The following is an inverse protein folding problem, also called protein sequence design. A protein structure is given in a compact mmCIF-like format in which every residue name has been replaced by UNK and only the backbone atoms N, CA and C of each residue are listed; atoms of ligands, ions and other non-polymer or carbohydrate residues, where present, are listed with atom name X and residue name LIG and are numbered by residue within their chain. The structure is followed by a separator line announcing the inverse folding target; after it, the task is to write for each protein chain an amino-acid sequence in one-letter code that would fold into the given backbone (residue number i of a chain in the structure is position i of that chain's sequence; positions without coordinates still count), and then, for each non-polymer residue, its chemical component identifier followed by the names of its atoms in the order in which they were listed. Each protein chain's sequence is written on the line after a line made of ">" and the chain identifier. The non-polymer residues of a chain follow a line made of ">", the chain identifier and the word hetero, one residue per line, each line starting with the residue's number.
data_IF_758867872475
#
_entry.id   IF_758867872475
#
_cell.length_a   1.000
_cell.length_b   1.000
_cell.length_c   1.000
_cell.angle_alpha   90.00
_cell.angle_beta   90.00
_cell.angle_gamma   90.00
#
_symmetry.space_group_name_H-M   'P 1'
#
loop_
_entity.id
_entity.type
_entity.pdbx_description
1 polymer ?
#
# COMPACT_ATOMS: atom_id res chain seq x y z
N UNK A 1 -31.94 47.85 -61.45
CA UNK A 1 -31.26 46.35 -60.79
C UNK A 1 -32.11 45.38 -60.44
N UNK A 2 -31.71 44.12 -60.84
CA UNK A 2 -30.82 43.45 -61.88
C UNK A 2 -30.25 42.77 -60.28
N UNK A 3 -30.23 41.66 -60.11
CA UNK A 3 -30.61 40.45 -60.72
C UNK A 3 -30.86 38.77 -60.27
N UNK A 4 -32.00 38.24 -60.65
CA UNK A 4 -31.86 36.38 -60.49
C UNK A 4 -30.41 36.00 -60.75
N UNK A 5 -29.88 34.50 -60.05
CA UNK A 5 -28.75 33.99 -60.29
C UNK A 5 -28.93 32.89 -60.03
N UNK A 6 -29.55 32.10 -60.95
CA UNK A 6 -29.42 30.61 -60.62
C UNK A 6 -28.40 30.30 -60.84
N UNK A 7 -27.32 29.41 -60.10
CA UNK A 7 -25.95 28.90 -60.55
C UNK A 7 -26.10 27.40 -60.56
N UNK A 8 -25.81 26.63 -61.27
CA UNK A 8 -26.15 25.33 -61.54
C UNK A 8 -25.16 24.51 -60.48
N UNK A 9 -25.50 23.78 -59.91
CA UNK A 9 -24.75 22.16 -59.85
C UNK A 9 -23.43 21.59 -60.49
N UNK A 10 -22.35 22.03 -59.97
CA UNK A 10 -21.22 21.02 -61.13
C UNK A 10 -20.76 19.92 -59.92
N UNK A 11 -22.24 18.67 -61.22
CA UNK A 11 -21.46 17.47 -60.35
C UNK A 11 -20.01 16.87 -60.45
N UNK A 12 -19.14 17.44 -59.60
CA UNK A 12 -17.83 16.49 -59.93
C UNK A 12 -18.07 15.10 -59.62
N UNK A 13 -17.75 14.64 -60.85
CA UNK A 13 -17.50 13.03 -61.04
C UNK A 13 -16.08 12.67 -60.31
N UNK A 14 -15.78 12.28 -59.00
CA UNK A 14 -14.58 11.83 -58.58
C UNK A 14 -14.53 10.16 -59.26
N UNK A 15 -13.38 9.62 -59.63
CA UNK A 15 -13.47 8.46 -60.27
C UNK A 15 -13.04 7.67 -59.25
N UNK A 16 -13.41 6.13 -58.98
CA UNK A 16 -13.18 5.31 -58.74
C UNK A 16 -12.03 4.55 -59.13
N UNK A 17 -11.59 5.16 -57.10
CA UNK A 17 -9.96 4.17 -57.40
C UNK A 17 -10.13 3.28 -56.46
N UNK A 18 -10.15 1.64 -57.45
CA UNK A 18 -9.93 0.77 -56.34
C UNK A 18 -8.89 0.78 -55.77
N UNK A 19 -8.82 0.02 -54.69
CA UNK A 19 -7.97 -1.27 -53.63
C UNK A 19 -6.69 -1.10 -53.88
N UNK A 20 -5.87 -0.08 -52.60
CA UNK A 20 -4.76 -0.95 -52.27
C UNK A 20 -4.79 -1.21 -50.85
N UNK A 21 -4.36 -2.39 -50.21
CA UNK A 21 -4.59 -2.64 -49.05
C UNK A 21 -3.65 -2.26 -47.75
N UNK A 22 -3.86 -2.45 -46.75
CA UNK A 22 -3.40 -2.53 -45.47
C UNK A 22 -2.31 -1.46 -44.92
N UNK A 23 -2.31 -0.40 -44.02
CA UNK A 23 -1.84 -0.69 -42.62
C UNK A 23 -2.76 -0.65 -41.45
N UNK A 24 -2.52 -1.46 -40.99
CA UNK A 24 -2.90 -2.05 -39.83
C UNK A 24 -2.68 -0.72 -38.98
N UNK A 25 -3.74 0.24 -38.30
CA UNK A 25 -3.45 0.78 -37.52
C UNK A 25 -3.03 0.21 -35.99
N UNK A 26 -1.88 0.31 -35.16
CA UNK A 26 -2.12 -0.44 -33.74
C UNK A 26 -3.42 -0.30 -33.14
N UNK A 27 -4.01 -1.92 -33.31
CA UNK A 27 -5.14 -2.47 -32.31
C UNK A 27 -4.85 -1.67 -30.98
N UNK A 28 -5.79 -0.96 -30.29
CA UNK A 28 -4.89 -0.65 -28.78
C UNK A 28 -5.21 -1.93 -28.04
N UNK A 29 -4.31 -2.88 -27.80
CA UNK A 29 -4.47 -4.35 -27.19
C UNK A 29 -5.36 -3.61 -25.84
N UNK A 30 -5.86 -4.67 -25.41
CA UNK A 30 -6.41 -4.27 -24.41
C UNK A 30 -6.04 -3.99 -23.01
N UNK A 31 -5.64 -3.20 -21.72
CA UNK A 31 -4.71 -2.52 -21.02
C UNK A 31 -4.70 -4.40 -20.69
N UNK A 32 -3.49 -4.91 -20.32
CA UNK A 32 -3.15 -6.49 -19.67
C UNK A 32 -3.69 -5.95 -18.58
N UNK A 33 -4.43 -5.99 -17.73
CA UNK A 33 -5.13 -6.04 -16.42
C UNK A 33 -4.34 -6.79 -15.54
N UNK A 34 -3.93 -7.87 -15.84
CA UNK A 34 -3.27 -8.82 -15.08
C UNK A 34 -1.95 -9.32 -15.61
N UNK A 35 -0.76 -8.21 -14.54
CA UNK A 35 0.69 -8.71 -14.43
C UNK A 35 1.34 -9.43 -13.10
N UNK A 36 2.16 -10.13 -13.94
CA UNK A 36 2.56 -10.28 -12.29
C UNK A 36 3.09 -9.67 -10.98
N UNK A 37 3.15 -8.39 -11.30
CA UNK A 37 2.58 -7.62 -9.68
C UNK A 37 1.54 -7.33 -9.49
N UNK A 38 0.53 -7.24 -10.31
CA UNK A 38 -1.15 -6.97 -9.82
C UNK A 38 -1.24 -8.74 -9.32
N UNK A 39 -0.91 -9.40 -9.76
CA UNK A 39 -1.26 -11.17 -9.26
C UNK A 39 -0.53 -10.83 -7.79
N UNK A 40 0.13 -10.76 -7.78
CA UNK A 40 1.12 -10.64 -5.91
C UNK A 40 -0.05 -9.37 -5.31
N UNK A 41 -0.06 -7.99 -5.68
CA UNK A 41 -0.64 -7.27 -4.95
C UNK A 41 -2.14 -8.17 -4.55
N UNK A 42 -3.06 -8.74 -5.33
CA UNK A 42 -4.20 -9.27 -5.10
C UNK A 42 -4.17 -10.96 -4.51
N UNK A 43 -2.88 -11.03 -4.63
CA UNK A 43 -2.99 -11.93 -3.38
C UNK A 43 -2.20 -11.67 -2.47
N UNK A 44 -1.87 -10.49 -1.72
CA UNK A 44 -1.67 -9.47 -0.66
C UNK A 44 -2.51 -9.65 -0.28
N UNK A 45 -3.84 -9.16 -0.65
CA UNK A 45 -5.51 -8.43 -0.05
C UNK A 45 -5.94 -9.91 0.21
N UNK A 46 -5.81 -11.23 -0.80
CA UNK A 46 -6.80 -12.38 0.03
C UNK A 46 -6.01 -12.69 0.91
N UNK A 47 -4.48 -12.54 0.87
CA UNK A 47 -3.48 -13.44 1.91
C UNK A 47 -4.34 -12.47 3.50
N UNK A 48 -5.03 -11.58 3.62
CA UNK A 48 -4.95 -10.89 4.87
C UNK A 48 -6.53 -11.56 5.60
N UNK A 49 -7.72 -11.99 4.73
CA UNK A 49 -8.43 -13.08 5.35
C UNK A 49 -7.96 -14.31 5.75
N UNK A 50 -6.74 -15.08 5.44
CA UNK A 50 -5.68 -16.38 5.52
C UNK A 50 -5.29 -15.85 6.93
N UNK A 51 -4.55 -14.89 7.05
CA UNK A 51 -3.85 -14.51 8.12
C UNK A 51 -5.05 -14.22 9.28
N UNK A 52 -5.78 -13.80 9.05
CA UNK A 52 -7.24 -13.82 10.27
C UNK A 52 -7.82 -15.03 10.96
N UNK A 53 -7.76 -15.81 9.47
CA UNK A 53 -8.12 -17.43 9.88
C UNK A 53 -7.48 -18.27 10.81
N UNK A 54 -6.10 -18.43 10.29
CA UNK A 54 -4.79 -18.90 11.28
C UNK A 54 -4.26 -17.83 12.30
N UNK A 55 -4.78 -16.32 12.57
CA UNK A 55 -4.40 -16.21 14.19
C UNK A 55 -5.47 -16.76 14.99
N UNK A 56 -6.69 -17.18 14.61
CA UNK A 56 -7.84 -17.77 15.27
C UNK A 56 -8.08 -18.80 15.88
N UNK A 57 -7.17 -19.75 15.19
CA UNK A 57 -7.15 -21.06 15.29
C UNK A 57 -6.10 -21.81 16.27
N UNK A 58 -6.71 -22.48 16.84
CA UNK A 58 -5.86 -23.59 18.03
C UNK A 58 -4.66 -24.34 17.48
N UNK A 59 -3.62 -24.26 18.01
CA UNK A 59 -2.68 -25.55 17.84
C UNK A 59 -0.87 -24.98 17.95
N UNK A 60 -0.17 -25.40 17.95
CA UNK A 60 1.12 -25.04 17.62
C UNK A 60 1.90 -24.69 16.34
N UNK A 61 0.86 -25.11 15.11
CA UNK A 61 1.08 -24.32 13.81
C UNK A 61 0.80 -23.07 13.92
N UNK A 62 -0.33 -22.83 14.57
CA UNK A 62 -1.32 -21.47 13.84
C UNK A 62 -0.40 -20.44 14.17
N UNK A 63 0.31 -20.39 15.23
CA UNK A 63 1.22 -18.90 15.06
C UNK A 63 2.47 -18.83 13.96
N UNK A 64 3.47 -20.27 14.00
CA UNK A 64 3.88 -20.41 12.84
C UNK A 64 3.71 -20.03 11.16
N UNK A 65 2.49 -20.59 10.98
CA UNK A 65 1.30 -20.15 9.91
C UNK A 65 0.68 -18.74 9.84
N UNK A 66 0.38 -18.13 10.67
CA UNK A 66 0.12 -17.01 10.82
C UNK A 66 1.49 -16.26 10.83
N UNK A 67 2.80 -16.60 11.00
CA UNK A 67 3.91 -15.16 10.78
C UNK A 67 4.50 -16.03 9.64
N UNK A 68 4.36 -16.84 8.90
CA UNK A 68 4.44 -17.14 7.82
C UNK A 68 3.65 -16.53 6.36
N UNK A 69 2.22 -16.35 6.61
CA UNK A 69 1.58 -15.76 5.96
C UNK A 69 1.78 -14.40 5.57
N UNK A 70 2.51 -13.57 7.25
CA UNK A 70 3.21 -12.42 7.19
C UNK A 70 3.93 -11.77 6.81
N UNK A 71 4.97 -12.81 6.59
CA UNK A 71 6.37 -12.46 6.10
C UNK A 71 6.29 -12.58 4.83
N UNK A 72 5.53 -14.17 3.97
CA UNK A 72 5.32 -14.16 2.82
C UNK A 72 4.81 -12.82 1.96
N UNK A 73 3.78 -12.26 2.47
CA UNK A 73 3.29 -10.73 2.22
C UNK A 73 3.94 -9.95 2.15
N UNK A 74 4.60 -9.77 3.41
CA UNK A 74 5.70 -8.77 3.39
C UNK A 74 6.98 -8.80 2.08
N UNK A 75 7.10 -9.89 2.14
CA UNK A 75 8.59 -10.21 0.44
C UNK A 75 8.16 -9.80 -0.39
N UNK A 76 6.96 -10.75 -0.43
CA UNK A 76 5.91 -10.48 -1.51
C UNK A 76 5.57 -8.91 -2.64
N UNK A 77 5.43 -7.71 -1.43
CA UNK A 77 5.54 -6.67 -1.72
C UNK A 77 6.75 -5.84 -1.97
N UNK A 78 7.97 -6.39 -1.28
CA UNK A 78 9.19 -5.74 -1.83
C UNK A 78 9.50 -6.37 -3.33
N UNK A 79 9.02 -7.57 -3.11
CA UNK A 79 9.46 -8.56 -4.42
C UNK A 79 8.47 -7.62 -5.69
N UNK A 80 7.56 -7.53 -5.96
CA UNK A 80 6.36 -6.95 -7.00
C UNK A 80 7.26 -5.29 -7.04
N UNK A 81 7.61 -4.51 -6.27
CA UNK A 81 7.71 -3.52 -6.28
C UNK A 81 9.47 -3.41 -7.03
N UNK A 82 10.16 -4.17 -6.88
CA UNK A 82 11.29 -4.51 -7.36
C UNK A 82 11.17 -4.90 -8.98
N UNK A 83 10.13 -6.16 -9.22
CA UNK A 83 10.02 -6.29 -10.48
C UNK A 83 9.24 -5.45 -11.26
N UNK A 84 8.03 -4.42 -10.76
CA UNK A 84 7.46 -2.91 -11.22
C UNK A 84 8.54 -2.18 -11.75
N UNK A 85 9.70 -1.92 -10.87
CA UNK A 85 10.56 -1.40 -11.36
C UNK A 85 11.66 -2.11 -12.55
N UNK A 86 12.00 -2.80 -12.13
CA UNK A 86 12.93 -3.69 -13.42
C UNK A 86 12.29 -4.09 -14.61
N UNK A 87 11.32 -4.28 -14.51
CA UNK A 87 10.64 -5.13 -15.63
C UNK A 87 9.64 -3.61 -16.61
N UNK A 88 8.73 -2.60 -16.01
CA UNK A 88 8.38 -1.89 -16.36
C UNK A 88 6.89 -2.37 -16.88
N UNK A 89 6.90 -3.30 -15.78
CA UNK A 89 4.69 -3.87 -15.92
C UNK A 89 4.05 -3.59 -15.16
N UNK A 90 3.61 -2.63 -14.65
CA UNK A 90 2.98 -1.94 -14.05
C UNK A 90 1.46 -1.54 -14.39
N UNK A 91 0.62 -1.96 -13.92
CA UNK A 91 -1.30 -1.45 -14.36
C UNK A 91 -1.61 -0.63 -13.34
N UNK A 92 -2.21 0.67 -14.09
CA UNK A 92 -2.84 2.10 -13.08
C UNK A 92 -3.67 1.02 -11.83
N UNK A 93 -4.75 -0.17 -12.14
CA UNK A 93 -5.48 -0.82 -11.18
C UNK A 93 -4.17 -1.90 -10.12
N UNK A 94 -3.05 -2.07 -10.71
CA UNK A 94 -2.30 -2.78 -9.42
C UNK A 94 -1.70 -1.40 -8.57
N UNK A 95 -0.97 -0.49 -9.11
CA UNK A 95 -0.78 0.79 -8.47
C UNK A 95 -1.67 1.29 -7.37
N UNK A 96 -3.02 1.37 -7.81
CA UNK A 96 -3.69 1.93 -6.68
C UNK A 96 -4.18 0.61 -5.77
N UNK A 97 -4.27 -0.35 -6.05
CA UNK A 97 -4.30 -1.29 -5.13
C UNK A 97 -3.24 -1.80 -4.11
N UNK A 98 -1.50 -1.34 -4.23
CA UNK A 98 -0.69 -1.93 -3.94
C UNK A 98 -0.85 -0.92 -2.54
N UNK A 99 -0.60 0.57 -2.25
CA UNK A 99 -0.95 1.36 -1.38
C UNK A 99 -2.16 1.21 -0.37
N UNK A 100 -3.12 0.43 -0.69
CA UNK A 100 -4.39 -0.36 -0.13
C UNK A 100 -3.89 -1.25 1.31
N UNK A 101 -3.53 -2.89 -0.18
CA UNK A 101 -3.29 -3.93 0.41
C UNK A 101 -2.11 -3.90 1.81
N UNK A 102 -0.68 -3.02 1.65
CA UNK A 102 0.23 -3.09 2.34
C UNK A 102 -0.57 -2.43 4.10
N UNK A 103 -1.15 -1.75 4.14
CA UNK A 103 -2.49 -0.78 5.12
C UNK A 103 -3.15 -1.34 5.80
N UNK A 104 -3.80 -2.66 5.13
CA UNK A 104 -4.61 -3.42 5.21
C UNK A 104 -4.05 -4.68 6.13
N UNK A 105 -3.03 -5.11 5.39
CA UNK A 105 -2.14 -6.12 6.24
C UNK A 105 -1.58 -5.75 7.38
N UNK A 106 -1.05 -4.83 7.27
CA UNK A 106 -0.34 -3.74 8.65
C UNK A 106 -1.26 -3.59 9.86
N UNK A 107 -2.38 -2.81 9.50
CA UNK A 107 -3.63 -2.71 10.23
C UNK A 107 -4.57 -3.33 10.90
N UNK A 108 -4.50 -4.93 9.93
CA UNK A 108 -5.34 -6.48 10.55
C UNK A 108 -4.15 -7.10 11.54
N UNK A 109 -3.05 -7.10 11.27
CA UNK A 109 -2.25 -7.41 12.48
C UNK A 109 -1.99 -7.32 13.27
N UNK A 110 -1.85 -5.50 13.52
CA UNK A 110 -2.10 -5.04 14.87
C UNK A 110 -3.39 -4.79 15.13
N UNK A 111 -4.58 -4.67 14.83
CA UNK A 111 -5.55 -5.42 15.47
C UNK A 111 -5.89 -6.30 15.83
N UNK A 112 -5.47 -7.60 15.45
CA UNK A 112 -5.64 -8.67 16.12
C UNK A 112 -4.22 -9.11 16.86
N UNK A 113 -3.64 -8.28 17.04
CA UNK A 113 -2.53 -8.43 18.08
C UNK A 113 -3.08 -7.90 19.44
N UNK A 114 -3.69 -6.79 19.12
CA UNK A 114 -4.51 -6.24 20.17
C UNK A 114 -5.93 -6.72 20.77
N UNK A 115 -6.33 -7.82 19.84
CA UNK A 115 -7.53 -8.77 20.46
C UNK A 115 -6.97 -9.72 20.86
N UNK A 116 -6.35 -10.71 20.81
CA UNK A 116 -5.65 -11.87 21.71
C UNK A 116 -3.91 -11.14 22.09
N UNK A 117 -4.18 -10.49 23.21
CA UNK A 117 -2.46 -10.40 23.51
C UNK A 117 -1.72 -11.24 23.89
N UNK A 118 -0.68 -11.52 23.93
CA UNK A 118 0.42 -12.19 24.39
C UNK A 118 0.01 -12.58 26.27
N UNK A 119 0.38 -13.50 26.90
CA UNK A 119 -0.17 -14.17 28.15
C UNK A 119 1.05 -13.56 29.07
N UNK A 120 1.70 -12.86 28.91
CA UNK A 120 2.84 -12.18 29.23
C UNK A 120 2.70 -10.91 30.77
N UNK A 121 3.00 -10.82 31.56
CA UNK A 121 2.86 -10.39 32.99
C UNK A 121 2.72 -8.39 32.25
N UNK A 122 3.51 -8.12 31.33
CA UNK A 122 3.38 -6.74 30.91
C UNK A 122 2.17 -6.29 30.27
N UNK A 123 1.89 -7.39 29.07
CA UNK A 123 0.72 -7.03 28.11
C UNK A 123 -0.73 -7.38 29.16
N UNK A 124 -0.53 -7.99 30.36
CA UNK A 124 -1.95 -8.37 30.85
C UNK A 124 -2.07 -7.28 32.00
N UNK A 125 -1.09 -6.52 32.61
CA UNK A 125 -1.43 -5.69 33.31
C UNK A 125 -1.61 -4.14 32.49
N UNK A 126 -1.06 -4.89 31.46
CA UNK A 126 -1.22 -2.81 30.53
C UNK A 126 -1.42 -3.34 29.18
N UNK A 127 -2.65 -3.76 28.43
CA UNK A 127 -2.57 -3.78 27.33
C UNK A 127 -3.34 -2.54 26.27
N UNK A 128 -3.33 -1.37 26.47
CA UNK A 128 -2.78 -0.38 26.25
C UNK A 128 -1.08 0.18 25.56
N UNK A 129 -0.08 -1.21 26.53
CA UNK A 129 0.69 -0.76 25.64
C UNK A 129 0.91 -1.83 23.91
N UNK A 130 0.00 -2.38 23.85
CA UNK A 130 -0.72 -2.53 22.39
C UNK A 130 -0.74 -1.81 21.63
N UNK A 131 -2.18 -1.06 22.62
CA UNK A 131 -3.15 -0.49 21.69
C UNK A 131 -2.47 0.91 21.40
N UNK A 132 -2.04 1.71 22.46
CA UNK A 132 -1.60 3.02 21.90
C UNK A 132 -0.63 3.50 20.42
N UNK A 133 0.46 2.32 20.65
CA UNK A 133 1.27 2.71 19.53
C UNK A 133 0.01 1.97 18.25
N UNK A 134 -0.68 1.20 18.32
CA UNK A 134 -1.36 0.43 17.02
C UNK A 134 -2.29 1.75 16.76
N UNK A 135 -3.10 2.42 17.38
CA UNK A 135 -3.75 3.05 17.30
C UNK A 135 -3.17 4.54 16.81
N UNK A 136 -2.04 4.77 17.17
CA UNK A 136 -0.85 5.89 16.46
C UNK A 136 -0.63 6.15 15.16
N UNK A 137 -0.12 4.49 14.85
CA UNK A 137 0.56 4.10 13.68
C UNK A 137 -0.89 3.91 12.32
N UNK A 138 -2.10 3.59 12.71
CA UNK A 138 -2.95 3.14 11.98
C UNK A 138 -3.64 4.44 11.76
N UNK A 139 -3.52 5.49 12.69
CA UNK A 139 -4.55 7.00 12.18
C UNK A 139 -3.17 7.42 11.76
N UNK A 140 -1.84 7.61 11.94
CA UNK A 140 -1.23 8.29 11.06
C UNK A 140 -1.36 7.42 9.45
N UNK A 141 -1.30 6.34 9.47
CA UNK A 141 -1.35 5.75 7.89
C UNK A 141 -2.68 6.30 7.02
N UNK A 142 -4.24 6.72 7.86
CA UNK A 142 -4.64 6.72 7.44
C UNK A 142 -4.69 8.53 7.23
N UNK A 143 -4.06 9.51 8.05
CA UNK A 143 -3.70 10.47 7.79
C UNK A 143 -3.05 10.68 6.58
N UNK A 144 -1.73 10.14 6.48
CA UNK A 144 -0.76 10.02 5.21
C UNK A 144 -1.30 10.14 4.20
N UNK A 145 -2.88 8.91 4.19
CA UNK A 145 -2.67 9.04 2.63
C UNK A 145 -3.84 9.88 2.12
N UNK A 146 -4.34 10.10 3.27
CA UNK A 146 -5.51 11.39 2.94
C UNK A 146 -4.78 12.85 2.55
N UNK A 147 -4.01 13.18 3.75
CA UNK A 147 -3.16 13.93 2.82
C UNK A 147 -1.85 14.23 1.61
N UNK A 148 -1.41 12.81 1.29
CA UNK A 148 -1.00 12.87 -0.14
C UNK A 148 -2.10 12.82 -0.94
N UNK A 149 -3.23 12.11 -1.01
CA UNK A 149 -4.46 12.29 -1.92
C UNK A 149 -4.47 13.69 -2.56
N UNK A 150 -4.86 14.18 -0.92
CA UNK A 150 -5.26 16.22 -1.06
C UNK A 150 -4.49 16.74 -1.85
N UNK A 151 -2.53 16.28 -1.40
CA UNK A 151 -1.59 16.99 -2.17
C UNK A 151 -1.38 16.54 -3.58
N UNK A 152 -1.83 15.40 -4.24
CA UNK A 152 -1.70 15.51 -5.49
C UNK A 152 -2.68 16.22 -6.32
N UNK A 153 -3.87 16.44 -5.36
CA UNK A 153 -4.99 17.46 -6.31
C UNK A 153 -4.57 19.27 -6.47
N UNK A 154 -3.50 19.46 -5.37
CA UNK A 154 -2.88 20.65 -5.72
C UNK A 154 -1.36 21.06 -6.22
N UNK A 155 -0.89 22.27 -6.29
CA UNK A 155 0.11 22.32 -7.03
C UNK A 155 1.33 21.72 -6.78
N UNK A 156 1.97 21.49 -7.87
CA UNK A 156 3.38 20.48 -7.39
C UNK A 156 4.19 20.74 -6.14
N UNK A 157 4.25 22.12 -5.98
CA UNK A 157 5.15 22.53 -4.43
C UNK A 157 4.46 21.63 -3.32
N UNK A 158 3.01 21.28 -3.09
CA UNK A 158 2.47 20.89 -2.03
C UNK A 158 2.69 19.20 -2.08
N UNK A 159 3.02 18.93 -3.56
CA UNK A 159 2.95 17.21 -3.84
C UNK A 159 4.32 17.25 -3.40
N UNK A 160 5.72 18.20 -3.67
CA UNK A 160 6.81 17.46 -3.19
C UNK A 160 7.31 17.55 -1.84
N UNK A 161 6.07 18.58 -0.95
CA UNK A 161 6.28 18.43 0.32
C UNK A 161 6.29 17.32 1.17
N UNK A 162 5.02 16.53 0.61
CA UNK A 162 4.95 15.06 1.08
C UNK A 162 5.51 14.21 0.04
N UNK A 163 6.93 14.51 -0.47
CA UNK A 163 7.21 13.30 -1.00
C UNK A 163 8.22 12.50 -0.02
N UNK A 164 8.75 11.56 -0.36
CA UNK A 164 8.98 10.52 0.67
C UNK A 164 10.29 11.13 1.88
N UNK A 165 10.62 11.21 2.93
CA UNK A 165 11.88 11.29 3.36
C UNK A 165 12.57 10.45 3.62
N UNK A 166 13.82 9.56 4.11
CA UNK A 166 14.49 8.50 4.60
C UNK A 166 13.49 8.21 5.59
N UNK A 167 12.90 9.34 6.51
CA UNK A 167 12.48 8.40 8.21
C UNK A 167 11.37 7.58 7.68
N UNK A 168 10.65 7.62 6.41
CA UNK A 168 9.53 6.69 6.50
C UNK A 168 9.79 5.47 6.01
N UNK A 169 11.41 5.02 5.06
CA UNK A 169 11.82 3.86 5.47
C UNK A 169 12.10 3.02 6.49
N UNK A 170 13.01 4.07 7.32
CA UNK A 170 12.80 3.66 8.68
C UNK A 170 11.51 3.03 9.30
N UNK A 171 10.68 4.17 9.42
CA UNK A 171 9.23 3.38 9.95
C UNK A 171 8.74 2.07 9.39
N UNK A 172 8.88 2.10 8.34
CA UNK A 172 8.50 0.96 7.96
C UNK A 172 9.15 -0.84 8.14
N UNK A 173 10.54 -0.50 7.74
CA UNK A 173 11.42 -1.48 8.84
C UNK A 173 11.36 -1.91 9.95
N UNK A 174 11.13 -1.16 10.84
CA UNK A 174 11.13 -0.91 12.31
C UNK A 174 9.79 -1.74 12.45
N UNK A 175 8.29 -1.33 12.15
CA UNK A 175 7.40 -1.94 12.05
C UNK A 175 7.05 -2.72 11.75
N UNK A 176 7.48 -3.60 10.04
CA UNK A 176 7.30 -4.95 9.59
C UNK A 176 8.53 -6.11 10.72
N UNK A 177 9.47 -5.52 11.06
CA UNK A 177 10.13 -6.03 12.23
C UNK A 177 9.59 -6.57 13.46
N UNK A 178 8.72 -5.55 14.34
CA UNK A 178 8.25 -5.56 15.22
C UNK A 178 6.91 -6.45 15.16
N UNK A 179 6.38 -6.29 14.21
CA UNK A 179 4.78 -7.46 13.98
C UNK A 179 5.38 -8.77 13.76
N UNK A 180 6.23 -8.95 12.72
CA UNK A 180 7.45 -10.60 12.58
C UNK A 180 7.37 -11.00 14.26
N UNK A 181 8.34 -10.38 14.26
CA UNK A 181 8.52 -10.69 16.42
C UNK A 181 7.41 -10.81 16.99
N UNK A 182 6.70 -9.90 17.23
CA UNK A 182 5.38 -10.18 17.69
C UNK A 182 4.54 -11.10 17.55
N UNK A 183 3.85 -11.68 16.02
CA UNK A 183 3.74 -12.97 15.53
C UNK A 183 4.32 -14.29 16.01
N UNK A 184 4.90 -13.90 15.62
CA UNK A 184 6.23 -14.89 15.90
C UNK A 184 6.11 -15.75 17.50
N UNK A 185 6.32 -15.05 18.48
CA UNK A 185 6.49 -15.17 19.68
C UNK A 185 4.91 -15.59 20.41
N UNK A 186 4.55 -15.38 19.53
CA UNK A 186 2.95 -16.39 20.27
C UNK A 186 3.30 -17.46 19.91
N UNK A 187 4.26 -18.49 19.35
CA UNK A 187 4.37 -19.42 19.52
C UNK A 187 5.19 -20.05 20.92
N UNK A 188 4.41 -20.48 21.86
CA UNK A 188 5.03 -20.99 23.24
C UNK A 188 5.86 -21.73 23.02
N UNK A 189 6.40 -22.38 22.46
CA UNK A 189 7.57 -23.14 21.62
C UNK A 189 9.02 -22.35 21.51
N UNK A 190 8.85 -21.13 21.53
CA UNK A 190 10.27 -20.18 21.19
C UNK A 190 10.86 -19.99 22.49
N UNK A 191 12.42 -20.29 22.52
CA UNK A 191 13.15 -19.64 23.69
C UNK A 191 13.25 -18.17 23.95
N UNK A 192 13.34 -17.80 25.03
CA UNK A 192 12.80 -16.41 25.27
C UNK A 192 11.79 -15.43 25.25
N UNK A 193 10.80 -16.10 25.09
CA UNK A 193 9.38 -14.92 24.53
C UNK A 193 9.34 -13.70 25.20
N UNK A 194 9.67 -14.02 26.50
CA UNK A 194 9.61 -12.70 27.10
C UNK A 194 10.42 -11.91 26.55
N UNK A 195 11.33 -11.74 26.39
CA UNK A 195 12.47 -10.88 25.55
C UNK A 195 12.25 -10.40 23.99
N UNK A 196 11.65 -11.80 23.57
CA UNK A 196 11.18 -11.42 22.07
C UNK A 196 9.71 -10.57 21.89
N UNK A 197 8.95 -10.64 22.74
CA UNK A 197 7.68 -9.49 23.58
C UNK A 197 7.96 -8.47 23.77
N UNK A 198 9.09 -8.09 24.85
CA UNK A 198 9.50 -7.05 24.88
C UNK A 198 10.05 -6.19 23.57
N UNK A 199 10.87 -6.86 23.54
CA UNK A 199 12.33 -5.98 21.70
C UNK A 199 10.81 -6.10 20.82
N UNK A 200 9.20 -6.77 20.88
CA UNK A 200 8.43 -6.42 19.20
C UNK A 200 7.93 -5.32 19.66
N UNK A 201 7.51 -5.19 20.90
CA UNK A 201 6.43 -3.98 21.70
C UNK A 201 7.56 -2.74 21.52
N UNK A 202 8.62 -2.57 22.03
CA UNK A 202 9.92 -1.55 22.08
C UNK A 202 9.98 -1.13 20.49
N UNK A 203 9.88 -2.21 19.07
CA UNK A 203 10.66 -1.62 17.90
C UNK A 203 9.00 -0.95 17.36
N UNK A 204 7.57 -1.77 18.04
CA UNK A 204 6.51 -1.04 17.79
C UNK A 204 6.32 0.48 18.37
N UNK A 205 6.76 0.68 19.37
CA UNK A 205 6.63 2.08 20.09
C UNK A 205 7.92 3.00 19.07
N UNK A 206 9.30 2.85 18.65
CA UNK A 206 9.73 3.23 18.06
C UNK A 206 9.17 3.67 16.56
N UNK A 207 8.72 2.70 15.51
CA UNK A 207 7.76 2.67 14.70
C UNK A 207 6.86 3.48 14.73
N UNK A 208 5.93 3.49 16.04
CA UNK A 208 4.90 4.67 16.12
C UNK A 208 5.69 6.06 16.43
N UNK A 209 6.62 6.04 17.20
CA UNK A 209 7.65 7.54 16.71
C UNK A 209 7.79 7.89 16.26
N UNK A 210 8.47 7.44 14.90
CA UNK A 210 8.81 7.86 13.72
C UNK A 210 7.80 7.74 13.36
N UNK A 211 6.56 7.48 13.14
CA UNK A 211 5.20 7.45 12.32
C UNK A 211 5.28 8.98 12.44
N UNK A 212 4.49 9.26 13.74
CA UNK A 212 4.18 10.55 14.44
C UNK A 212 5.57 11.58 13.96
N UNK A 213 6.52 11.26 13.92
CA UNK A 213 7.48 12.55 13.92
C UNK A 213 7.09 12.70 12.10
N UNK A 214 7.98 11.71 11.49
CA UNK A 214 7.45 12.02 10.42
C UNK A 214 6.23 12.79 9.71
N UNK A 215 5.28 12.57 10.21
CA UNK A 215 3.84 13.18 10.02
C UNK A 215 4.30 15.20 10.81
N UNK A 216 4.58 14.81 11.77
CA UNK A 216 5.00 16.31 11.89
C UNK A 216 5.56 17.14 11.05
N UNK A 217 6.58 16.76 10.52
CA UNK A 217 7.66 17.16 9.49
C UNK A 217 6.89 17.10 8.14
N UNK A 218 5.88 16.37 7.49
CA UNK A 218 5.15 16.69 6.72
C UNK A 218 4.33 17.81 6.95
N UNK A 219 3.31 18.05 7.73
CA UNK A 219 2.60 18.93 8.25
C UNK A 219 3.18 20.55 8.00
N UNK A 220 4.58 20.52 8.75
CA UNK A 220 4.89 21.41 8.78
C UNK A 220 5.39 22.28 7.46
N UNK A 221 5.87 21.27 6.54
CA UNK A 221 5.84 21.48 5.15
C UNK A 221 4.86 22.12 4.62
N UNK A 222 3.91 21.73 4.46
CA UNK A 222 2.52 22.12 3.95
C UNK A 222 1.83 23.43 4.54
N UNK A 223 2.42 23.22 6.21
CA UNK A 223 1.87 24.73 6.68
C UNK A 223 2.78 25.94 6.18
N UNK A 224 3.98 25.38 5.42
CA UNK A 224 5.00 26.80 5.32
C UNK A 224 4.44 26.54 3.62
N UNK A 225 4.26 26.30 3.09
CA UNK A 225 3.06 26.69 1.77
C UNK A 225 2.50 27.37 1.39
N UNK A 226 1.09 26.99 2.14
CA UNK A 226 0.58 27.36 2.58
C UNK A 226 0.52 29.47 2.99
N UNK A 227 1.24 29.17 3.89
CA UNK A 227 1.17 30.04 4.34
C UNK A 227 2.35 31.25 3.77
N UNK A 228 2.41 30.81 2.39
CA UNK A 228 3.19 31.95 1.43
C UNK A 228 2.84 32.44 -0.10
#
# INVERSE_FOLDING_TARGET
>A
MGSEGVGRRRRVVAPAVNGVAKDGAPQPHPPKLLTLPTVLTIGRVAAVPLLISTFYMEGPWAATATTGIFLAAAVTDWLDGYIARKMQLGTPFGAFLDPVADKLMVAATLVLLCTKPLEISLLRDGPWLLTVPAIAIIGREITMSAVREWAASQNTKVLEAVAVNNLGKWKTATQMTALTILLASRDKSLPAQDALVTSGIALLYVSAGLAIWSLVVYMRKIWRILLK
#
